data_IF_603452496039
#
_entry.id   IF_603452496039
#
_cell.length_a   1.000
_cell.length_b   1.000
_cell.length_c   1.000
_cell.angle_alpha   90.00
_cell.angle_beta   90.00
_cell.angle_gamma   90.00
#
_symmetry.space_group_name_H-M   'P 1'
#
loop_
_entity.id
_entity.type
_entity.pdbx_description
1 polymer ?
#
# COMPACT_ATOMS: atom_id res chain seq x y z
N UNK A 1 4.67 -23.95 11.16
CA UNK A 1 3.20 -23.12 10.39
C UNK A 1 3.69 -22.00 10.58
N UNK A 2 3.48 -21.66 8.60
CA UNK A 2 3.88 -20.11 8.49
C UNK A 2 2.55 -19.37 8.52
N UNK A 3 2.33 -18.29 8.78
CA UNK A 3 0.61 -17.17 7.93
C UNK A 3 1.08 -17.16 7.13
N UNK A 4 0.57 -17.04 6.02
CA UNK A 4 0.26 -16.58 4.07
C UNK A 4 -1.03 -15.96 4.26
N UNK A 5 -1.06 -15.12 3.47
CA UNK A 5 -1.77 -13.97 3.02
C UNK A 5 -1.59 -12.64 2.21
N UNK A 6 -2.76 -12.22 1.55
CA UNK A 6 -2.92 -10.75 0.93
C UNK A 6 -3.85 -9.89 1.80
N UNK A 7 -2.77 -8.95 1.87
CA UNK A 7 -3.73 -7.57 2.58
C UNK A 7 -3.51 -6.37 1.61
N UNK A 8 -5.07 -5.65 1.07
CA UNK A 8 -4.94 -4.58 0.06
C UNK A 8 -4.79 -3.27 1.32
N UNK A 9 -4.14 -2.44 0.90
CA UNK A 9 -3.76 -0.90 1.21
C UNK A 9 -4.74 -0.01 0.47
N UNK A 10 -5.98 0.56 1.12
CA UNK A 10 -6.79 1.27 0.24
C UNK A 10 -7.24 2.83 1.19
N UNK A 11 -7.62 3.74 0.29
CA UNK A 11 -8.11 4.99 1.19
C UNK A 11 -7.54 5.89 0.17
N UNK A 12 -8.39 7.53 0.56
CA UNK A 12 -8.26 8.16 -0.65
C UNK A 12 -6.77 8.93 -0.89
N UNK A 13 -6.33 9.49 -1.64
CA UNK A 13 -5.05 10.05 -2.69
C UNK A 13 -4.79 10.84 -0.84
N UNK A 14 -3.14 10.33 -0.66
CA UNK A 14 -2.16 10.93 0.00
C UNK A 14 -2.91 10.85 1.66
N UNK A 15 -3.64 10.03 1.89
CA UNK A 15 -3.73 9.30 3.21
C UNK A 15 -2.07 8.45 3.83
N UNK A 16 -1.18 8.02 3.11
CA UNK A 16 -0.43 7.60 3.25
C UNK A 16 0.01 6.08 3.03
N UNK A 17 -0.78 5.64 2.06
CA UNK A 17 -0.66 4.40 1.49
C UNK A 17 0.60 3.76 0.98
N UNK A 18 1.47 4.45 -0.15
CA UNK A 18 2.97 4.10 -0.59
C UNK A 18 3.79 4.49 0.53
N UNK A 19 3.93 5.57 1.49
CA UNK A 19 4.48 5.70 2.47
C UNK A 19 4.00 4.10 3.69
N UNK A 20 3.40 3.59 3.88
CA UNK A 20 3.14 2.68 4.92
C UNK A 20 3.70 1.52 4.13
N UNK A 21 3.24 0.99 2.52
CA UNK A 21 3.57 0.08 2.37
C UNK A 21 5.05 -0.31 2.51
N UNK A 22 6.14 1.29 1.92
CA UNK A 22 7.31 1.50 2.06
C UNK A 22 8.32 1.15 3.84
N UNK A 23 7.12 1.39 4.48
CA UNK A 23 7.50 1.25 6.19
C UNK A 23 7.42 0.39 6.26
N UNK A 24 6.47 -0.66 5.89
CA UNK A 24 6.46 -2.12 5.95
C UNK A 24 7.58 -3.05 5.46
N UNK A 25 8.01 -2.74 4.26
CA UNK A 25 8.99 -3.23 3.66
C UNK A 25 10.09 -3.10 3.83
N UNK A 26 10.26 -1.87 4.87
CA UNK A 26 11.79 -1.43 5.03
C UNK A 26 12.39 -0.93 3.74
N UNK A 27 11.86 -0.51 3.14
CA UNK A 27 12.55 -0.22 1.74
C UNK A 27 11.83 0.17 0.58
N UNK A 28 12.19 1.57 -0.44
CA UNK A 28 11.74 2.29 -1.09
C UNK A 28 11.08 1.39 -2.62
N UNK A 29 9.81 0.82 -2.57
CA UNK A 29 9.51 0.17 -3.33
C UNK A 29 8.43 0.87 -4.46
N UNK A 30 7.43 1.85 -3.32
CA UNK A 30 6.32 2.53 -4.31
C UNK A 30 6.57 3.94 -4.10
N UNK A 31 6.70 4.68 -5.05
CA UNK A 31 6.56 6.10 -5.12
C UNK A 31 6.13 7.39 -4.10
N UNK A 32 6.52 8.19 -3.59
CA UNK A 32 5.69 8.62 -2.53
C UNK A 32 5.53 10.70 -3.35
N UNK A 33 4.77 11.16 -3.32
CA UNK A 33 4.53 12.03 -3.68
C UNK A 33 3.31 12.96 -2.87
N UNK A 34 3.34 14.04 -2.52
CA UNK A 34 1.99 14.56 -2.56
C UNK A 34 0.75 15.06 -3.62
N UNK A 35 1.45 14.94 -4.97
CA UNK A 35 0.47 15.16 -6.06
C UNK A 35 -0.75 14.22 -6.00
N UNK A 36 -1.35 14.59 -6.67
CA UNK A 36 -2.78 13.34 -6.59
C UNK A 36 -2.11 12.66 -7.41
N UNK A 37 -2.79 11.02 -7.38
CA UNK A 37 -3.00 10.25 -8.46
C UNK A 37 -1.75 9.52 -8.72
N UNK A 38 -0.70 9.50 -8.16
CA UNK A 38 0.93 9.41 -7.83
C UNK A 38 0.84 7.51 -8.37
N UNK A 39 0.28 6.75 -8.12
CA UNK A 39 0.20 5.50 -8.15
C UNK A 39 -0.22 4.80 -8.92
N UNK A 40 -0.24 5.36 -10.55
CA UNK A 40 -1.08 4.55 -11.48
C UNK A 40 -0.68 3.16 -11.62
N UNK A 41 0.54 2.38 -11.17
CA UNK A 41 0.68 0.91 -11.18
C UNK A 41 0.37 0.41 -9.94
N UNK A 42 -0.25 -1.14 -10.26
CA UNK A 42 -0.01 -1.42 -8.72
C UNK A 42 1.19 -2.15 -8.68
N UNK A 43 1.81 -1.88 -7.27
CA UNK A 43 3.16 -2.29 -6.20
C UNK A 43 2.59 -3.73 -5.41
N UNK A 44 3.38 -4.40 -5.65
CA UNK A 44 2.93 -5.72 -5.07
C UNK A 44 4.32 -5.55 -4.47
N UNK A 45 4.24 -5.64 -2.43
CA UNK A 45 5.36 -5.90 -1.84
C UNK A 45 5.25 -7.34 -1.24
N UNK A 46 6.28 -8.06 -1.09
CA UNK A 46 6.48 -9.63 -0.54
C UNK A 46 7.23 -9.97 0.76
N UNK A 47 6.51 -9.22 1.91
CA UNK A 47 6.63 -9.22 3.09
C UNK A 47 7.18 -10.62 3.54
N UNK A 48 8.42 -11.00 4.39
CA UNK A 48 8.68 -11.90 5.00
C UNK A 48 9.28 -11.61 6.19
N UNK A 49 9.03 -12.64 7.45
CA UNK A 49 10.02 -12.27 8.04
C UNK A 49 9.36 -14.17 8.79
N UNK A 50 10.12 -14.36 9.75
CA UNK A 50 10.80 -15.64 10.60
C UNK A 50 9.37 -16.59 10.13
N UNK A 51 8.12 -16.30 10.47
CA UNK A 51 6.75 -17.24 10.62
C UNK A 51 5.57 -16.40 9.80
N UNK A 52 5.51 -15.59 8.83
CA UNK A 52 4.88 -15.16 7.82
C UNK A 52 5.57 -14.53 6.41
N UNK A 53 4.56 -14.76 5.57
CA UNK A 53 4.51 -14.44 3.89
C UNK A 53 3.34 -13.23 3.82
N UNK A 54 3.20 -12.06 3.53
CA UNK A 54 2.38 -11.25 3.40
C UNK A 54 2.57 -10.42 2.32
N UNK A 55 1.58 -10.66 1.11
CA UNK A 55 1.77 -9.56 -0.15
C UNK A 55 0.80 -8.70 0.42
N UNK A 56 2.13 -7.55 0.02
CA UNK A 56 0.75 -5.96 0.05
C UNK A 56 0.71 -5.55 -0.81
N UNK A 57 -0.77 -5.41 -1.33
CA UNK A 57 -1.00 -4.53 -2.80
C UNK A 57 -1.59 -2.93 -2.44
N UNK A 58 -0.27 -1.91 -3.19
CA UNK A 58 -1.16 -0.45 -3.34
C UNK A 58 -1.86 -0.98 -4.60
N UNK A 59 -2.72 -0.21 -4.26
CA UNK A 59 -4.00 -0.16 -5.28
C UNK A 59 -3.92 1.43 -5.13
N UNK A 60 -4.23 2.16 -6.97
CA UNK A 60 -4.49 3.46 -7.60
C UNK A 60 -5.97 3.31 -6.93
N UNK A 61 -6.47 3.82 -6.26
CA UNK A 61 -8.30 4.47 -6.35
C UNK A 61 -8.94 3.61 -7.12
N UNK A 62 -9.56 2.47 -6.85
CA UNK A 62 -11.03 1.85 -7.70
C UNK A 62 -10.54 2.49 -9.16
N UNK A 63 -9.94 2.54 -9.95
CA UNK A 63 -10.63 3.53 -11.24
C UNK A 63 -10.01 2.11 -12.52
N UNK A 64 -10.94 1.71 -13.04
CA UNK A 64 -11.19 0.68 -14.21
C UNK A 64 -10.31 0.85 -15.44
N UNK A 65 -9.94 -0.64 -16.33
CA UNK A 65 -8.97 -0.79 -17.56
C UNK A 65 -7.27 -0.88 -16.96
N UNK A 66 -6.65 -1.80 -17.36
CA UNK A 66 -6.22 -2.41 -19.09
C UNK A 66 -5.51 -3.82 -19.10
N UNK A 67 -5.80 -4.06 -20.22
CA UNK A 67 -5.00 -4.82 -21.18
C UNK A 67 -4.16 -6.37 -20.90
N UNK A 68 -3.71 -6.92 -21.93
CA UNK A 68 -3.64 -8.16 -22.61
C UNK A 68 -2.59 -9.30 -21.83
N UNK A 69 -1.60 -7.96 -21.33
CA UNK A 69 0.26 -8.93 -20.93
C UNK A 69 -0.17 -9.38 -19.62
N UNK A 70 -1.22 -8.44 -18.78
CA UNK A 70 -1.62 -8.97 -17.46
C UNK A 70 -2.49 -10.02 -17.10
N UNK A 71 -3.07 -10.93 -18.26
CA UNK A 71 -4.40 -11.25 -18.18
C UNK A 71 -4.33 -12.96 -17.11
N UNK A 72 -2.64 -13.15 -17.05
CA UNK A 72 -3.04 -14.56 -15.77
C UNK A 72 -2.89 -13.97 -14.34
N UNK A 73 -2.34 -12.50 -14.51
CA UNK A 73 -2.02 -11.87 -13.12
C UNK A 73 -2.83 -10.68 -12.83
N UNK A 74 -4.14 -10.12 -13.34
CA UNK A 74 -5.23 -9.70 -13.18
C UNK A 74 -6.23 -10.55 -13.36
N UNK A 75 -6.45 -12.00 -13.14
CA UNK A 75 -7.03 -12.47 -13.00
C UNK A 75 -7.16 -12.30 -11.16
N UNK A 76 -5.93 -12.63 -10.70
CA UNK A 76 -5.00 -12.79 -9.37
C UNK A 76 -5.49 -11.52 -8.59
N UNK A 77 -5.66 -10.06 -9.24
CA UNK A 77 -5.72 -8.84 -8.87
C UNK A 77 -7.20 -8.76 -8.41
N UNK A 78 -7.61 -8.63 -9.06
CA UNK A 78 -9.17 -8.66 -9.25
C UNK A 78 -9.95 -9.79 -7.80
N UNK A 79 -9.75 -10.94 -8.34
CA UNK A 79 -8.89 -12.07 -6.88
C UNK A 79 -8.59 -11.85 -6.07
N UNK A 80 -7.21 -10.96 -6.46
CA UNK A 80 -6.82 -10.49 -5.03
C UNK A 80 -7.24 -9.43 -4.43
N UNK A 81 -8.06 -8.65 -4.37
CA UNK A 81 -8.68 -8.24 -3.72
C UNK A 81 -10.07 -9.08 -2.78
N UNK A 82 -10.96 -9.76 -3.96
CA UNK A 82 -11.75 -10.69 -3.53
C UNK A 82 -10.94 -11.97 -2.80
N UNK A 83 -9.63 -12.37 -2.47
CA UNK A 83 -9.06 -13.08 -1.94
C UNK A 83 -8.36 -12.33 -0.55
N UNK A 84 -8.41 -10.96 -1.04
CA UNK A 84 -7.43 -10.33 0.06
C UNK A 84 -7.95 -10.93 1.55
N UNK A 85 -7.38 -10.94 2.82
CA UNK A 85 -7.98 -11.75 3.74
C UNK A 85 -8.46 -10.48 5.12
N UNK A 86 -7.47 -9.60 4.57
CA UNK A 86 -7.58 -8.06 5.11
C UNK A 86 -7.15 -6.70 4.04
N UNK A 87 -8.05 -6.14 4.23
CA UNK A 87 -8.19 -4.77 3.92
C UNK A 87 -7.85 -3.49 4.89
N UNK A 88 -6.72 -2.95 4.51
CA UNK A 88 -5.99 -1.63 5.35
C UNK A 88 -6.55 -0.21 4.92
N UNK A 89 -7.83 0.17 5.40
CA UNK A 89 -8.63 1.46 5.24
C UNK A 89 -7.59 2.38 5.99
N UNK A 90 -6.98 3.22 5.11
CA UNK A 90 -6.37 4.54 5.37
C UNK A 90 -6.81 5.87 5.49
N UNK A 91 -6.86 6.00 6.67
CA UNK A 91 -7.10 7.88 6.72
C UNK A 91 -5.88 8.80 7.61
N UNK A 92 -6.00 10.02 6.59
CA UNK A 92 -5.07 10.93 6.97
C UNK A 92 -5.86 11.77 8.43
N UNK A 93 -4.96 11.23 9.34
CA UNK A 93 -5.35 12.18 11.22
C UNK A 93 -5.47 13.58 10.74
N UNK A 94 -5.34 13.77 10.24
CA UNK A 94 -4.68 15.45 10.27
C UNK A 94 -6.14 16.05 9.42
N UNK A 95 -6.28 15.18 8.64
CA UNK A 95 -7.60 16.36 7.13
C UNK A 95 -8.79 15.46 7.38
N UNK A 96 -8.42 14.43 8.43
CA UNK A 96 -10.41 14.08 9.37
C UNK A 96 -10.61 13.18 8.33
N UNK A 97 -12.37 12.20 8.79
CA UNK A 97 -12.39 11.73 8.23
C UNK A 97 -13.66 12.57 6.72
N UNK A 98 -13.55 11.95 5.79
CA UNK A 98 -14.34 13.00 5.21
C UNK A 98 -15.11 12.57 4.29
N UNK A 99 -16.05 12.91 3.46
CA UNK A 99 -17.22 12.14 1.90
C UNK A 99 -16.59 11.21 1.42
N UNK A 100 -15.51 11.25 0.82
CA UNK A 100 -14.80 10.94 -0.22
C UNK A 100 -14.56 9.32 1.01
N UNK A 101 -13.71 9.28 2.19
CA UNK A 101 -13.45 7.81 3.41
C UNK A 101 -15.03 7.07 3.44
N UNK A 102 -16.08 7.94 3.75
CA UNK A 102 -17.71 7.38 3.64
C UNK A 102 -18.04 6.35 2.36
N UNK A 103 -17.67 6.93 1.17
CA UNK A 103 -17.80 6.45 0.03
C UNK A 103 -16.98 4.86 0.06
N UNK A 104 -15.54 5.08 0.19
CA UNK A 104 -14.88 3.85 0.16
C UNK A 104 -15.45 2.98 1.37
N UNK A 105 -15.56 3.28 2.38
CA UNK A 105 -16.13 2.40 3.77
C UNK A 105 -17.62 1.81 2.93
N UNK A 106 -18.72 2.43 2.05
CA UNK A 106 -19.83 1.68 1.38
C UNK A 106 -19.33 1.04 0.78
N UNK A 107 -18.53 1.08 0.37
CA UNK A 107 -17.67 -0.11 -1.14
C UNK A 107 -17.21 -1.62 -0.17
N UNK A 108 -17.06 -1.20 0.97
CA UNK A 108 -16.74 -2.64 1.60
C UNK A 108 -17.68 -3.55 2.15
N UNK A 109 -19.02 -2.75 2.33
CA UNK A 109 -20.47 -3.37 3.10
C UNK A 109 -20.55 -4.78 2.33
N UNK A 110 -20.53 -4.66 0.87
CA UNK A 110 -20.37 -5.63 -0.05
C UNK A 110 -19.42 -6.75 0.16
N UNK A 111 -18.45 -6.61 0.71
CA UNK A 111 -17.54 -7.10 0.87
C UNK A 111 -17.45 -8.36 2.14
N UNK A 112 -17.31 -9.20 1.77
CA UNK A 112 -17.67 -10.39 3.56
C UNK A 112 -15.53 -10.50 3.51
N UNK A 113 -15.01 -9.26 3.82
CA UNK A 113 -13.35 -9.03 4.17
C UNK A 113 -13.56 -8.50 5.43
N UNK A 114 -12.34 -9.04 6.16
CA UNK A 114 -11.70 -8.26 7.70
C UNK A 114 -11.37 -6.64 7.04
N UNK A 115 -11.54 -5.74 7.80
CA UNK A 115 -11.29 -4.14 7.40
C UNK A 115 -10.73 -3.64 8.82
N UNK A 116 -9.53 -3.54 8.15
CA UNK A 116 -8.90 -2.46 9.78
C UNK A 116 -8.74 -1.40 9.24
N UNK A 117 -9.27 -0.16 10.09
CA UNK A 117 -9.37 1.10 10.02
C UNK A 117 -7.33 1.67 10.77
N UNK A 118 -7.10 2.45 9.40
CA UNK A 118 -5.15 2.86 9.89
C UNK A 118 -5.61 4.07 9.98
N UNK A 119 -5.63 4.92 11.00
CA UNK A 119 -5.41 6.21 11.52
C UNK A 119 -4.04 6.52 11.21
N UNK A 120 -3.65 7.08 9.98
CA UNK A 120 -2.43 7.12 9.53
C UNK A 120 -2.26 8.71 9.89
N UNK A 121 -0.78 9.21 10.39
CA UNK A 121 0.02 10.79 10.35
C UNK A 121 -0.69 11.38 11.43
N UNK A 122 -0.59 9.90 12.91
CA UNK A 122 -0.83 10.33 14.39
C UNK A 122 0.98 11.72 14.70
N UNK A 123 1.49 11.31 14.14
CA UNK A 123 2.81 12.47 14.33
C UNK A 123 2.24 13.71 14.79
N UNK A 124 2.88 14.11 16.37
CA UNK A 124 2.62 15.07 16.53
C UNK A 124 1.08 15.67 17.48
N UNK A 125 0.28 14.65 17.06
CA UNK A 125 -0.89 14.39 17.69
C UNK A 125 -0.74 13.69 18.95
N UNK A 126 -1.65 15.06 20.22
CA UNK A 126 -2.18 14.56 21.48
C UNK A 126 -2.52 13.09 21.48
N UNK A 127 -2.53 12.18 22.66
CA UNK A 127 -3.01 10.74 22.73
C UNK A 127 -4.53 11.14 22.78
N UNK A 128 -5.19 11.93 23.65
CA UNK A 128 -6.58 12.37 23.34
C UNK A 128 -7.22 12.60 22.14
N UNK A 129 -6.45 13.77 21.70
CA UNK A 129 -7.18 13.58 19.78
C UNK A 129 -7.05 12.82 19.19
N UNK A 130 -6.22 11.86 19.61
CA UNK A 130 -6.25 10.28 18.77
C UNK A 130 -7.16 9.60 18.99
N UNK A 131 -7.42 9.14 20.82
CA UNK A 131 -9.11 8.52 21.42
C UNK A 131 -10.19 9.31 20.69
N UNK A 132 -10.13 10.88 20.47
CA UNK A 132 -11.34 10.85 20.01
C UNK A 132 -11.75 10.75 18.52
N UNK A 133 -10.64 10.60 17.31
CA UNK A 133 -10.75 10.28 16.20
C UNK A 133 -11.43 8.67 15.91
N UNK A 134 -10.48 7.93 16.76
CA UNK A 134 -11.27 6.22 16.94
C UNK A 134 -12.57 6.37 17.58
N UNK A 135 -12.64 7.34 18.70
CA UNK A 135 -14.49 7.06 19.08
C UNK A 135 -15.11 7.36 17.80
N UNK A 136 -14.59 8.86 17.22
CA UNK A 136 -15.36 9.32 15.97
C UNK A 136 -15.81 8.15 14.41
N UNK A 137 -14.91 7.60 14.06
CA UNK A 137 -14.33 7.20 13.03
C UNK A 137 -15.02 5.53 12.78
N UNK A 138 -15.47 5.18 14.51
CA UNK A 138 -15.43 3.49 14.63
C UNK A 138 -17.08 3.26 14.45
N UNK A 139 -17.82 4.77 14.22
CA UNK A 139 -19.02 4.85 13.90
C UNK A 139 -19.91 5.12 12.28
N UNK A 140 -18.97 5.04 11.68
CA UNK A 140 -18.76 4.79 10.36
C UNK A 140 -18.92 3.21 9.62
N UNK A 141 -18.51 2.22 10.29
CA UNK A 141 -17.98 1.02 9.71
C UNK A 141 -17.81 -0.11 11.23
N UNK A 142 -18.49 -0.77 11.02
CA UNK A 142 -17.49 -1.94 12.12
C UNK A 142 -16.90 -2.41 11.45
N UNK A 143 -15.48 -1.93 12.01
CA UNK A 143 -13.82 -1.97 11.53
C UNK A 143 -13.72 -3.37 12.62
N UNK A 144 -12.97 -4.50 12.08
CA UNK A 144 -12.48 -5.64 12.99
C UNK A 144 -10.89 -5.55 13.57
N UNK A 145 -10.75 -4.08 13.02
CA UNK A 145 -9.29 -3.56 14.28
C UNK A 145 -9.30 -2.01 13.83
N UNK A 146 -8.65 -1.38 14.57
CA UNK A 146 -8.50 0.32 14.45
C UNK A 146 -7.28 0.59 15.30
N UNK A 147 -6.89 1.25 14.39
CA UNK A 147 -4.72 1.07 14.32
C UNK A 147 -4.29 2.53 13.90
N UNK A 148 -4.06 3.41 15.19
CA UNK A 148 -3.01 4.49 14.80
C UNK A 148 -2.15 4.63 14.89
N UNK A 149 -1.47 5.01 13.35
CA UNK A 149 0.31 4.40 13.39
C UNK A 149 0.51 6.27 12.33
N UNK A 150 2.12 5.98 12.73
CA UNK A 150 2.67 6.75 11.58
C UNK A 150 3.50 6.27 10.85
N UNK A 151 3.38 6.50 9.40
CA UNK A 151 4.52 5.47 8.25
C UNK A 151 4.91 5.59 8.41
N UNK A 152 5.40 7.54 8.46
CA UNK A 152 6.66 8.57 8.18
C UNK A 152 7.95 7.92 9.28
N UNK A 153 7.11 7.81 10.23
CA UNK A 153 8.04 7.26 11.43
C UNK A 153 8.21 6.03 12.28
N UNK A 154 7.29 5.07 11.54
CA UNK A 154 7.59 3.68 12.15
C UNK A 154 6.61 3.61 13.33
N UNK A 155 5.88 4.60 13.97
CA UNK A 155 4.99 4.25 15.04
C UNK A 155 4.00 3.57 14.69
N UNK A 156 4.02 2.51 15.36
CA UNK A 156 3.07 1.07 15.50
C UNK A 156 3.07 0.37 14.27
N UNK A 157 4.01 0.23 13.06
CA UNK A 157 3.89 -0.77 12.01
C UNK A 157 4.06 -1.91 12.85
N UNK A 158 4.80 -1.79 13.12
CA UNK A 158 5.33 -4.04 13.77
C UNK A 158 3.98 -4.28 14.34
N UNK A 159 2.99 -3.56 15.14
CA UNK A 159 1.91 -3.93 16.26
C UNK A 159 0.80 -4.13 15.20
N UNK A 160 1.09 -3.16 13.73
CA UNK A 160 0.15 -3.80 12.53
C UNK A 160 0.28 -4.79 11.80
N UNK A 161 1.24 -5.49 11.68
CA UNK A 161 2.21 -6.64 10.90
C UNK A 161 1.70 -7.59 12.41
N UNK A 162 2.33 -7.69 13.50
CA UNK A 162 1.24 -8.94 14.76
C UNK A 162 -0.14 -8.68 14.42
N UNK A 163 -1.00 -7.77 13.96
CA UNK A 163 -2.68 -7.50 14.24
C UNK A 163 -2.70 -8.37 12.81
N UNK A 164 -2.07 -7.75 12.04
CA UNK A 164 -2.70 -8.49 10.45
C UNK A 164 -2.17 -10.51 10.57
N UNK A 165 -1.16 -10.87 10.67
CA UNK A 165 -1.01 -12.05 10.94
C UNK A 165 -1.57 -13.21 12.02
N UNK A 166 -3.05 -11.92 12.66
CA UNK A 166 -3.73 -12.93 13.66
C UNK A 166 -5.19 -13.68 12.79
N UNK A 167 -5.14 -13.18 11.81
CA UNK A 167 -6.52 -13.22 10.69
C UNK A 167 -5.71 -13.78 8.96
N UNK A 168 -4.22 -14.38 9.41
CA UNK A 168 -4.24 -15.14 7.75
C UNK A 168 -4.14 -16.54 8.21
N UNK A 169 -4.13 -17.02 6.74
CA UNK A 169 -4.46 -18.14 7.33
C UNK A 169 -3.11 -19.42 7.27
N UNK A 170 -3.05 -20.20 7.55
CA UNK A 170 -1.82 -21.19 8.18
C UNK A 170 -1.59 -22.04 6.66
N UNK A 171 -0.23 -22.32 6.65
CA UNK A 171 0.56 -22.82 5.45
C UNK A 171 1.42 -23.95 6.05
N UNK A 172 1.53 -24.85 5.64
CA UNK A 172 3.19 -25.49 5.66
C UNK A 172 4.21 -25.38 5.11
N UNK A 173 4.24 -24.31 3.86
CA UNK A 173 5.27 -23.90 2.97
C UNK A 173 4.88 -22.86 2.72
N UNK A 174 6.18 -21.74 2.09
CA UNK A 174 6.30 -20.69 1.78
C UNK A 174 6.17 -20.65 0.30
N UNK A 175 5.50 -19.72 -0.45
CA UNK A 175 5.05 -19.62 -1.42
C UNK A 175 6.10 -19.02 -2.52
N UNK A 176 7.03 -18.17 -1.82
CA UNK A 176 7.72 -17.30 -2.42
C UNK A 176 8.94 -17.16 -1.56
N UNK A 177 10.29 -16.96 -2.77
CA UNK A 177 11.33 -17.27 -1.53
C UNK A 177 11.89 -15.89 -0.81
N UNK A 178 12.38 -16.14 0.32
CA UNK A 178 12.96 -14.99 1.26
C UNK A 178 13.44 -13.91 0.72
N UNK A 179 13.91 -13.77 -0.77
CA UNK A 179 14.85 -12.81 -0.95
C UNK A 179 13.87 -12.21 -2.04
N UNK A 180 12.41 -12.70 -2.36
CA UNK A 180 11.56 -11.80 -3.06
C UNK A 180 10.76 -10.77 -2.37
N UNK A 181 11.37 -9.76 -2.79
CA UNK A 181 10.96 -8.52 -2.02
C UNK A 181 9.51 -7.75 -2.89
N UNK A 182 9.29 -8.37 -4.69
CA UNK A 182 8.37 -7.48 -4.77
C UNK A 182 7.97 -8.56 -6.07
N UNK A 183 7.58 -8.64 -7.91
CA UNK A 183 7.26 -9.07 -8.44
C UNK A 183 7.61 -7.54 -9.49
N UNK A 184 7.86 -6.91 -9.15
CA UNK A 184 8.55 -5.14 -10.24
C UNK A 184 9.35 -5.94 -10.86
N UNK A 185 9.77 -5.62 -12.19
CA UNK A 185 11.09 -5.85 -12.69
C UNK A 185 11.86 -4.59 -12.04
N UNK A 186 13.00 -4.61 -12.27
CA UNK A 186 14.08 -3.51 -11.89
C UNK A 186 13.95 -2.24 -12.73
N UNK A 187 13.66 -2.47 -14.37
CA UNK A 187 13.15 -0.98 -15.25
C UNK A 187 12.55 -0.42 -14.83
N UNK A 188 11.40 -1.38 -14.23
CA UNK A 188 10.45 -0.32 -13.53
C UNK A 188 10.87 0.06 -12.19
N UNK A 189 10.74 0.01 -11.50
CA UNK A 189 11.41 0.20 -10.12
C UNK A 189 12.34 1.48 -10.52
N UNK A 190 13.43 1.08 -11.56
CA UNK A 190 14.25 2.69 -11.54
C UNK A 190 13.32 3.49 -12.26
N UNK A 191 12.63 3.41 -13.52
CA UNK A 191 11.82 4.41 -14.14
C UNK A 191 10.26 5.08 -13.12
N UNK A 192 9.91 4.52 -11.79
CA UNK A 192 9.15 5.36 -10.67
C UNK A 192 10.07 5.77 -9.67
N UNK A 193 11.12 5.39 -9.52
CA UNK A 193 12.14 6.49 -9.24
C UNK A 193 12.17 7.61 -9.88
N UNK A 194 12.87 7.97 -11.07
CA UNK A 194 13.26 9.04 -11.98
C UNK A 194 11.53 9.53 -11.85
N UNK A 195 10.75 8.81 -11.90
CA UNK A 195 8.93 9.54 -11.89
C UNK A 195 8.85 10.64 -9.98
N UNK A 196 9.06 9.94 -9.40
CA UNK A 196 8.90 10.77 -8.13
C UNK A 196 9.77 11.80 -7.96
N UNK A 197 11.13 11.34 -8.42
CA UNK A 197 11.66 12.89 -8.48
C UNK A 197 10.87 14.44 -9.43
N UNK A 198 10.56 13.83 -11.00
CA UNK A 198 9.97 15.04 -11.98
C UNK A 198 8.81 14.87 -11.27
N UNK A 199 7.64 14.55 -9.93
CA UNK A 199 6.64 14.97 -9.91
C UNK A 199 7.02 15.53 -8.40
N UNK A 200 7.90 15.69 -8.01
CA UNK A 200 8.60 16.41 -7.10
C UNK A 200 8.72 17.32 -7.05
N UNK A 201 9.56 17.55 -8.45
CA UNK A 201 10.64 19.04 -8.99
C UNK A 201 9.21 19.59 -10.25
N UNK A 202 8.08 19.12 -9.86
CA UNK A 202 7.52 19.69 -11.11
C UNK A 202 5.48 20.41 -10.40
N UNK A 203 4.63 20.83 -11.18
CA UNK A 203 3.96 21.70 -10.59
C UNK A 203 2.96 21.89 -11.80
N UNK A 204 1.54 22.16 -11.47
CA UNK A 204 0.49 22.22 -12.50
C UNK A 204 -0.12 21.09 -13.40
N UNK A 205 -0.12 21.19 -14.43
CA UNK A 205 -0.56 19.72 -15.24
C UNK A 205 0.45 18.56 -15.40
N UNK A 206 1.97 19.15 -15.70
CA UNK A 206 3.05 18.38 -16.18
C UNK A 206 3.22 16.97 -15.14
N UNK A 207 3.25 17.17 -13.88
CA UNK A 207 2.71 15.46 -13.14
C UNK A 207 1.52 14.58 -13.38
N UNK A 208 0.54 15.30 -14.10
CA UNK A 208 -0.45 14.46 -14.56
C UNK A 208 -0.14 14.30 -15.81
N UNK A 209 0.92 14.61 -16.96
CA UNK A 209 1.11 13.44 -18.01
C UNK A 209 2.68 12.76 -18.44
N UNK A 210 3.47 12.84 -17.11
CA UNK A 210 4.50 12.25 -17.28
C UNK A 210 4.74 10.62 -17.38
N UNK A 211 5.32 10.22 -17.96
CA UNK A 211 5.42 8.43 -17.65
C UNK A 211 6.73 8.53 -17.72
N UNK A 212 7.51 7.61 -17.27
CA UNK A 212 8.92 7.37 -17.20
C UNK A 212 9.00 5.56 -17.83
N UNK A 213 10.50 5.31 -18.20
CA UNK A 213 10.24 4.31 -18.92
C UNK A 213 12.07 3.49 -19.10
N UNK A 214 12.24 2.99 -18.46
CA UNK A 214 13.61 2.52 -18.54
C UNK A 214 13.75 1.48 -20.00
N UNK A 215 14.82 2.14 -20.47
CA UNK A 215 15.11 1.61 -22.43
C UNK A 215 16.11 0.29 -22.03
N UNK A 216 17.43 0.99 -20.89
CA UNK A 216 18.37 -0.24 -20.91
C UNK A 216 19.10 -0.38 -19.46
N UNK A 217 19.44 -1.30 -18.76
CA UNK A 217 20.45 -1.51 -18.09
C UNK A 217 21.92 -1.93 -18.48
N UNK A 218 22.91 -1.17 -18.49
CA UNK A 218 24.08 -1.99 -18.75
C UNK A 218 25.06 -1.59 -17.55
N UNK A 219 25.15 -3.19 -16.95
CA UNK A 219 26.45 -3.28 -15.78
C UNK A 219 27.60 -3.18 -16.76
N UNK A 220 28.58 -2.30 -15.41
CA UNK A 220 29.74 -1.98 -15.95
C UNK A 220 30.24 -2.48 -14.64
N UNK A 221 31.86 -2.69 -14.97
CA UNK A 221 33.10 -2.67 -13.22
C UNK A 221 32.69 -2.31 -12.14
N UNK A 222 31.77 -0.82 -11.98
CA UNK A 222 31.62 -0.20 -10.84
C UNK A 222 30.55 0.41 -10.67
N UNK A 223 29.49 0.03 -11.53
CA UNK A 223 28.21 0.12 -11.44
C UNK A 223 27.25 0.21 -12.57
N UNK A 224 26.49 0.68 -13.12
CA UNK A 224 25.42 0.52 -13.78
C UNK A 224 24.82 1.89 -14.58
N UNK A 225 24.99 1.85 -15.99
CA UNK A 225 24.58 3.18 -16.52
C UNK A 225 22.85 2.52 -17.02
N UNK A 226 22.17 3.25 -16.71
CA UNK A 226 21.19 2.97 -17.02
C UNK A 226 19.93 4.65 -17.92
N UNK A 227 19.86 3.99 -18.86
CA UNK A 227 19.05 5.21 -20.23
C UNK A 227 17.42 4.82 -19.85
#
# INVERSE_FOLDING_TARGET
MYKIGMVSITGRPNAGKSTLLNAIMKTHLAIVSDKVGTTRNNIIGIYNDDDSQILFFDTPGLNKSFDRLGAKMNRNIREGIASSEVILFLVDAKKGFTDNDKKIVDTFKDLNKKVFLIINKIDGLPREKILNKITEYQKYYDFNEIIPLSAQRGDNVDELIKTIKKYLTESEEKMYSEEDVTFNSLEFQVAELVREEILNLTYQEIPHEITCHTEEIVKRKNGYDIY
#
